data_IF_384998078568
#
_entry.id   IF_384998078568
#
_cell.length_a   1.000
_cell.length_b   1.000
_cell.length_c   1.000
_cell.angle_alpha   90.00
_cell.angle_beta   90.00
_cell.angle_gamma   90.00
#
_symmetry.space_group_name_H-M   'P 1'
#
loop_
_entity.id
_entity.type
_entity.pdbx_description
1 polymer ?
#
# COMPACT_ATOMS: atom_id res chain seq x y z
N UNK A 1 4.75 23.90 9.11
CA UNK A 1 4.94 22.67 8.58
C UNK A 1 5.15 21.88 9.98
N UNK A 2 4.41 21.94 11.14
CA UNK A 2 5.05 21.32 12.06
C UNK A 2 5.60 20.37 12.27
N UNK A 3 7.01 19.36 12.50
CA UNK A 3 7.41 18.39 12.71
C UNK A 3 6.85 17.59 13.59
N UNK A 4 6.01 16.18 13.47
CA UNK A 4 5.70 15.50 14.54
C UNK A 4 6.37 15.62 15.40
N UNK A 5 5.96 15.52 16.74
CA UNK A 5 6.41 15.30 18.11
C UNK A 5 7.08 14.22 18.26
N UNK A 6 8.16 14.02 18.35
CA UNK A 6 9.29 12.41 17.96
C UNK A 6 9.30 12.29 19.66
N UNK A 7 8.99 12.83 20.84
CA UNK A 7 8.90 13.14 22.04
C UNK A 7 8.69 11.34 22.46
N UNK A 8 7.58 11.28 22.07
CA UNK A 8 7.01 10.06 22.73
C UNK A 8 6.65 8.69 21.49
N UNK A 9 7.47 8.50 20.78
CA UNK A 9 7.45 7.39 19.74
C UNK A 9 8.84 6.53 20.31
N UNK A 10 8.25 5.59 21.43
CA UNK A 10 9.22 4.57 21.35
C UNK A 10 9.01 3.61 20.48
N UNK A 11 10.23 2.64 20.36
CA UNK A 11 9.78 1.62 18.99
C UNK A 11 8.96 0.78 18.87
N UNK A 12 8.68 0.59 20.45
CA UNK A 12 7.78 -0.72 20.44
C UNK A 12 6.55 -0.15 20.18
N UNK A 13 6.09 1.09 20.30
CA UNK A 13 4.67 1.92 20.18
C UNK A 13 4.68 1.91 18.17
N UNK A 14 5.70 2.23 17.54
CA UNK A 14 5.84 1.58 16.58
C UNK A 14 5.74 0.31 15.81
N UNK A 15 6.45 -0.77 16.17
CA UNK A 15 5.99 -2.20 16.18
C UNK A 15 4.62 -2.48 16.34
N UNK A 16 3.93 -1.81 17.68
CA UNK A 16 2.66 -2.34 17.67
C UNK A 16 1.65 -1.61 16.72
N UNK A 17 2.10 -0.39 16.36
CA UNK A 17 1.49 0.69 15.13
C UNK A 17 1.47 -0.22 13.94
N UNK A 18 2.48 -0.48 13.60
CA UNK A 18 3.09 -1.18 12.50
C UNK A 18 2.67 -2.77 12.40
N UNK A 19 1.86 -3.65 13.19
CA UNK A 19 1.13 -5.09 13.64
C UNK A 19 -0.33 -4.77 13.62
N UNK A 20 -0.87 -3.65 14.09
CA UNK A 20 -1.35 -3.51 13.67
C UNK A 20 -2.36 -3.32 12.64
N UNK A 21 -1.82 -2.13 11.73
CA UNK A 21 -1.68 -2.17 10.16
C UNK A 21 -1.69 -3.38 9.53
N UNK A 22 -0.63 -3.83 9.73
CA UNK A 22 -1.09 -5.29 8.85
C UNK A 22 -2.26 -6.36 9.01
N UNK A 23 -2.88 -6.39 9.98
CA UNK A 23 -3.84 -6.59 10.85
C UNK A 23 -4.69 -6.78 9.96
N UNK A 24 -5.14 -4.87 9.70
CA UNK A 24 -6.17 -4.93 8.93
C UNK A 24 -5.92 -4.66 7.78
N UNK A 25 -4.81 -4.54 7.26
CA UNK A 25 -4.70 -4.79 5.52
C UNK A 25 -5.03 -5.89 5.07
N UNK A 26 -4.33 -7.64 6.09
CA UNK A 26 -4.77 -8.61 5.77
C UNK A 26 -6.27 -8.50 5.30
N UNK A 27 -6.91 -8.07 6.74
CA UNK A 27 -8.54 -8.53 6.75
C UNK A 27 -9.03 -7.82 5.30
N UNK A 28 -8.72 -6.75 5.19
CA UNK A 28 -8.89 -5.97 3.96
C UNK A 28 -8.85 -6.76 2.38
N UNK A 29 -7.63 -6.94 2.26
CA UNK A 29 -6.79 -8.54 1.42
C UNK A 29 -8.19 -9.77 1.23
N UNK A 30 -8.33 -10.01 2.47
CA UNK A 30 -9.39 -11.24 2.54
C UNK A 30 -10.95 -10.65 1.88
N UNK A 31 -11.07 -9.04 1.84
CA UNK A 31 -12.89 -8.62 1.95
C UNK A 31 -12.52 -7.98 0.46
N UNK A 32 -11.50 -7.69 -0.27
CA UNK A 32 -11.31 -7.58 -1.58
C UNK A 32 -10.28 -8.27 -2.40
N UNK A 33 -10.41 -9.31 -2.81
CA UNK A 33 -9.20 -10.11 -2.83
C UNK A 33 -8.94 -9.91 -4.82
N UNK A 34 -10.03 -9.10 -5.15
CA UNK A 34 -10.02 -8.96 -6.91
C UNK A 34 -9.52 -7.10 -6.92
N UNK A 35 -10.06 -6.37 -6.09
CA UNK A 35 -8.72 -5.41 -5.87
C UNK A 35 -7.65 -5.50 -5.48
N UNK A 36 -7.17 -5.97 -4.66
CA UNK A 36 -5.83 -6.19 -4.31
C UNK A 36 -5.15 -6.88 -5.69
N UNK A 37 -5.75 -8.27 -6.63
CA UNK A 37 -5.39 -8.87 -7.53
C UNK A 37 -4.79 -7.29 -8.57
N UNK A 38 -5.68 -6.94 -9.02
CA UNK A 38 -5.61 -5.78 -9.49
C UNK A 38 -4.95 -4.37 -9.46
N UNK A 39 -4.60 -4.09 -8.25
CA UNK A 39 -3.82 -3.40 -7.64
C UNK A 39 -1.78 -3.84 -7.96
N UNK A 40 -1.69 -5.59 -7.68
CA UNK A 40 -0.61 -5.86 -8.26
C UNK A 40 -0.22 -5.91 -9.54
N UNK A 41 -1.59 -6.31 -10.18
CA UNK A 41 -1.39 -5.93 -11.70
C UNK A 41 -0.97 -4.68 -12.40
N UNK A 42 -1.28 -3.63 -12.18
CA UNK A 42 -1.12 -2.69 -11.87
C UNK A 42 0.12 -2.02 -11.47
N UNK A 43 0.68 -2.45 -10.67
CA UNK A 43 2.19 -2.19 -10.21
C UNK A 43 3.21 -2.65 -10.74
N UNK A 44 2.86 -4.14 -10.99
CA UNK A 44 3.87 -4.78 -12.23
C UNK A 44 3.98 -4.18 -13.69
N UNK A 45 2.20 -3.58 -14.33
CA UNK A 45 2.97 -3.06 -15.26
C UNK A 45 3.60 -1.78 -15.11
N UNK A 46 2.86 -0.83 -14.26
CA UNK A 46 4.04 0.31 -14.21
C UNK A 46 5.46 0.26 -14.08
N UNK A 47 5.56 -0.60 -13.36
CA UNK A 47 7.42 -0.94 -13.04
C UNK A 47 8.12 -1.60 -14.13
N UNK A 48 7.30 -2.29 -14.78
CA UNK A 48 7.98 -3.23 -16.76
C UNK A 48 7.76 -2.54 -17.51
N UNK A 49 7.18 -1.54 -17.41
CA UNK A 49 6.82 -0.68 -18.86
C UNK A 49 6.59 1.04 -18.75
N UNK A 50 7.48 1.57 -19.89
CA UNK A 50 7.11 3.28 -20.14
C UNK A 50 5.94 3.36 -20.00
N UNK A 51 5.66 4.78 -18.96
CA UNK A 51 4.19 5.36 -19.04
C UNK A 51 4.36 6.56 -19.95
N UNK A 52 3.54 6.78 -20.82
CA UNK A 52 3.18 8.00 -21.73
C UNK A 52 2.15 8.95 -20.68
N UNK A 53 3.04 10.42 -20.78
CA UNK A 53 2.12 11.12 -20.04
C UNK A 53 0.90 11.18 -19.72
N UNK A 54 0.58 11.09 -21.40
CA UNK A 54 -1.30 10.90 -21.70
C UNK A 54 -1.65 9.52 -20.82
N UNK A 55 -1.04 8.67 -20.49
CA UNK A 55 -1.67 7.04 -19.91
C UNK A 55 -1.39 7.65 -18.59
N UNK A 56 -0.57 8.16 -17.63
CA UNK A 56 -0.15 8.76 -16.20
C UNK A 56 -1.16 8.97 -15.81
N UNK A 57 -1.96 10.13 -15.93
CA UNK A 57 -3.27 10.19 -15.11
C UNK A 57 -4.08 9.58 -14.86
N UNK A 58 -4.45 8.92 -16.05
CA UNK A 58 -6.00 7.72 -15.89
C UNK A 58 -5.03 6.54 -15.10
N UNK A 59 -3.97 6.28 -15.34
CA UNK A 59 -3.51 4.90 -14.54
C UNK A 59 -3.59 5.11 -12.82
N UNK A 60 -3.08 6.40 -12.80
CA UNK A 60 -2.57 6.96 -11.04
C UNK A 60 -4.28 7.13 -10.73
N UNK A 61 -5.12 7.73 -11.41
CA UNK A 61 -5.92 7.57 -10.76
C UNK A 61 -6.77 5.93 -10.55
N UNK A 62 -6.82 5.61 -11.78
CA UNK A 62 -7.28 3.57 -11.47
C UNK A 62 -6.05 3.32 -10.30
N UNK A 63 -5.56 3.29 -9.79
CA UNK A 63 -4.81 2.67 -9.26
C UNK A 63 -4.90 3.37 -7.73
N UNK A 64 -5.38 4.80 -7.29
CA UNK A 64 -5.90 5.23 -6.87
C UNK A 64 -7.06 5.16 -5.71
N UNK A 65 -7.84 4.96 -7.03
CA UNK A 65 -9.66 4.38 -6.22
C UNK A 65 -9.13 2.69 -5.85
N UNK A 66 -8.30 2.11 -6.55
CA UNK A 66 -8.54 0.55 -6.03
C UNK A 66 -7.83 0.78 -4.57
N UNK A 67 -6.84 1.45 -4.16
CA UNK A 67 -6.18 2.06 -3.20
C UNK A 67 -7.20 2.18 -1.92
N UNK A 68 -8.11 3.16 -2.44
CA UNK A 68 -9.13 3.85 -1.27
C UNK A 68 -10.06 2.67 -1.22
N UNK A 69 -10.67 1.66 -2.12
CA UNK A 69 -11.61 0.48 -1.60
C UNK A 69 -10.95 -0.43 -0.75
N UNK A 70 -9.81 -0.18 -0.46
CA UNK A 70 -8.85 -1.12 0.43
C UNK A 70 -9.26 -0.81 1.99
N UNK A 71 -9.82 0.66 1.61
CA UNK A 71 -10.18 1.24 3.07
C UNK A 71 -9.12 1.73 4.14
N UNK A 72 -9.35 3.05 4.87
CA UNK A 72 -8.59 3.73 5.87
C UNK A 72 -8.17 2.94 6.78
N UNK A 73 -6.74 2.82 7.00
CA UNK A 73 -6.25 2.56 8.28
C UNK A 73 -5.47 1.40 7.68
N UNK A 74 -5.82 0.87 6.48
CA UNK A 74 -4.78 -0.01 5.68
C UNK A 74 -3.29 0.40 5.51
N UNK A 75 -2.35 -0.39 5.00
CA UNK A 75 -1.20 -0.14 4.12
C UNK A 75 -1.28 0.35 3.51
N UNK A 76 -2.85 0.47 2.50
CA UNK A 76 -2.85 1.10 1.15
C UNK A 76 -3.10 1.97 0.88
N UNK A 77 -3.77 2.85 2.14
CA UNK A 77 -4.59 4.31 1.90
C UNK A 77 -3.64 5.15 2.70
N UNK A 78 -2.99 4.61 4.04
CA UNK A 78 -2.42 5.13 4.57
C UNK A 78 -1.08 5.83 3.94
N UNK A 79 -1.03 6.73 3.79
CA UNK A 79 0.56 7.35 2.50
C UNK A 79 0.26 7.03 0.86
N UNK A 80 -0.01 5.79 0.76
CA UNK A 80 -0.07 5.54 -0.85
C UNK A 80 -1.23 6.36 -1.72
N UNK A 81 -2.38 6.07 -1.28
CA UNK A 81 -3.52 7.07 -1.83
C UNK A 81 -3.51 8.25 -2.06
N UNK A 82 -3.01 8.79 -0.97
CA UNK A 82 -2.98 10.63 -1.39
C UNK A 82 -1.63 10.90 -2.48
N UNK A 83 -0.46 10.04 -2.01
CA UNK A 83 0.31 10.85 -2.84
C UNK A 83 0.29 9.71 -4.22
N UNK A 84 -0.24 8.72 -4.86
CA UNK A 84 -0.57 7.82 -5.59
C UNK A 84 -1.64 9.07 -6.79
N UNK A 85 -2.76 9.45 -5.85
CA UNK A 85 -3.85 10.25 -6.65
C UNK A 85 -3.40 11.92 -7.26
N UNK A 86 -3.54 11.75 -8.54
CA UNK A 86 -3.08 13.16 -8.88
C UNK A 86 -3.42 14.37 -8.74
N UNK A 87 -4.31 14.44 -8.91
CA UNK A 87 -5.59 15.09 -7.60
C UNK A 87 -5.59 15.46 -6.07
N UNK A 88 -4.48 15.15 -5.52
CA UNK A 88 -3.92 15.16 -4.20
C UNK A 88 -2.57 15.50 -4.15
N UNK A 89 -1.47 14.65 -4.42
CA UNK A 89 -0.64 15.16 -3.88
C UNK A 89 0.45 14.19 -4.29
N UNK A 90 -0.11 13.35 -5.51
CA UNK A 90 0.66 12.75 -6.14
C UNK A 90 0.98 13.84 -7.42
N UNK A 91 2.48 13.34 -7.71
CA UNK A 91 3.10 13.81 -8.92
C UNK A 91 4.04 12.88 -9.92
N UNK A 92 3.50 13.19 -11.14
CA UNK A 92 4.28 11.86 -12.12
C UNK A 92 5.75 11.35 -12.04
N UNK A 93 6.69 12.57 -12.03
CA UNK A 93 7.80 12.12 -11.19
C UNK A 93 8.03 10.97 -10.28
N UNK A 94 7.27 10.93 -9.63
CA UNK A 94 7.33 9.94 -8.27
C UNK A 94 6.56 8.73 -8.57
N UNK A 95 5.92 8.96 -9.27
CA UNK A 95 4.71 7.85 -9.54
C UNK A 95 5.07 6.66 -9.26
N UNK A 96 6.19 6.49 -10.61
CA UNK A 96 6.90 4.95 -10.20
C UNK A 96 7.81 4.60 -9.25
N UNK A 97 8.33 5.52 -8.59
CA UNK A 97 8.88 5.18 -6.72
C UNK A 97 7.76 5.19 -5.98
N UNK A 98 6.56 5.72 -5.59
CA UNK A 98 5.42 5.27 -5.00
C UNK A 98 5.15 3.47 -5.23
N UNK A 99 5.22 3.54 -6.88
CA UNK A 99 4.49 2.53 -6.93
C UNK A 99 5.45 0.92 -6.59
N UNK A 100 6.69 1.63 -6.18
CA UNK A 100 7.71 0.50 -6.16
C UNK A 100 7.47 -0.07 -5.19
N UNK A 101 7.53 1.19 -4.17
CA UNK A 101 7.50 1.29 -2.54
C UNK A 101 6.30 0.62 -1.87
N UNK A 102 5.51 0.89 -2.43
CA UNK A 102 3.98 -0.04 -2.44
C UNK A 102 4.12 -1.64 -2.47
N UNK A 103 5.03 -1.83 -3.79
CA UNK A 103 4.95 -3.16 -4.39
C UNK A 103 6.12 -3.85 -2.81
N UNK A 104 6.70 -3.13 -2.78
CA UNK A 104 7.79 -3.31 -1.36
C UNK A 104 6.86 -3.76 -0.10
N UNK A 105 6.35 -2.73 0.45
CA UNK A 105 5.34 -3.40 1.59
C UNK A 105 3.75 -3.81 1.22
N UNK A 106 3.45 -4.41 -0.18
CA UNK A 106 2.88 -5.34 -0.20
C UNK A 106 3.69 -6.95 -0.24
N UNK A 107 4.68 -6.90 -0.28
CA UNK A 107 5.31 -8.20 -0.20
C UNK A 107 5.82 -8.45 1.62
N UNK A 108 6.23 -7.26 2.02
CA UNK A 108 6.37 -7.43 3.52
C UNK A 108 4.68 -8.15 4.33
N UNK A 109 3.81 -7.53 4.00
CA UNK A 109 2.29 -8.12 4.42
C UNK A 109 2.68 -9.40 3.95
N UNK A 110 2.68 -9.67 2.95
CA UNK A 110 2.51 -11.03 1.82
C UNK A 110 3.57 -12.42 2.98
N UNK A 111 4.69 -11.74 3.40
CA UNK A 111 5.70 -12.72 4.12
C UNK A 111 5.27 -12.47 5.84
N UNK A 112 4.91 -11.84 5.83
CA UNK A 112 4.11 -11.63 7.72
C UNK A 112 2.95 -12.72 7.47
N UNK A 113 1.98 -12.22 6.38
CA UNK A 113 0.68 -13.78 6.18
C UNK A 113 1.45 -15.03 6.10
N UNK A 114 2.46 -15.04 5.47
CA UNK A 114 2.96 -16.76 5.23
C UNK A 114 3.06 -17.32 6.95
N UNK A 115 4.09 -15.71 7.53
CA UNK A 115 4.50 -16.55 8.41
C UNK A 115 3.42 -16.84 9.89
N UNK A 116 2.57 -16.09 9.84
CA UNK A 116 1.11 -16.78 10.42
C UNK A 116 0.57 -17.61 10.13
N UNK A 117 0.60 -18.43 8.83
CA UNK A 117 0.08 -19.60 8.58
C UNK A 117 1.34 -20.41 9.22
N UNK A 118 1.87 -20.62 8.57
CA UNK A 118 2.96 -21.63 9.37
C UNK A 118 2.66 -21.98 10.59
N UNK A 119 2.32 -21.06 11.50
CA UNK A 119 2.25 -21.37 12.60
C UNK A 119 0.79 -22.41 13.25
N UNK A 120 0.35 -22.39 12.01
CA UNK A 120 -1.18 -23.56 11.95
C UNK A 120 -1.09 -25.10 11.57
N UNK A 121 0.23 -25.52 12.71
CA UNK A 121 0.61 -27.10 12.90
C UNK A 121 -0.99 -27.69 13.33
N UNK A 122 -1.69 -28.61 12.49
CA UNK A 122 -2.90 -29.06 12.78
C UNK A 122 -2.62 -30.24 13.34
N UNK A 123 -3.08 -29.88 14.81
CA UNK A 123 -2.89 -31.61 15.73
C UNK A 123 -3.39 -32.44 14.98
#
# INVERSE_FOLDING_TARGET
MKLPDLSGLTREILEKRRLACLAISEKAVREHPREFHEIKRLLNYVLSNPIDIDRYFCTACTLAKLLDHMGKGTLFYHYYYENIHPNQFGRARYFRFMCRDLLEQINDLNQWRASRCKLVLIK
#
